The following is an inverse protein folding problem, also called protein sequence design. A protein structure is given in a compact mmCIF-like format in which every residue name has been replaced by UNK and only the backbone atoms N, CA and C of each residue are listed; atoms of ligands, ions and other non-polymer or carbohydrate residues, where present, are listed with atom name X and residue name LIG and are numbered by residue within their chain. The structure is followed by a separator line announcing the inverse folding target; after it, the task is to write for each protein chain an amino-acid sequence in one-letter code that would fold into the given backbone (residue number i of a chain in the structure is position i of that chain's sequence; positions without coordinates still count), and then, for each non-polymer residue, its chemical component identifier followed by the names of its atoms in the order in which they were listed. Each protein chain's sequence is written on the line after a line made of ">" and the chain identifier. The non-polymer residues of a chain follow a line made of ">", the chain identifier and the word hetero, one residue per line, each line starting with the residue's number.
data_IF_671333938452
#
_entry.id   IF_671333938452
#
_cell.length_a   1.000
_cell.length_b   1.000
_cell.length_c   1.000
_cell.angle_alpha   90.00
_cell.angle_beta   90.00
_cell.angle_gamma   90.00
#
_symmetry.space_group_name_H-M   'P 1'
#
loop_
_entity.id
_entity.type
_entity.pdbx_description
1 polymer ?
#
# COMPACT_ATOMS: atom_id res chain seq x y z
N UNK A 1 -7.72 -16.57 -4.06
CA UNK A 1 -7.30 -15.57 -2.28
C UNK A 1 -6.29 -15.13 -1.91
N UNK A 2 -5.12 -15.95 -1.16
CA UNK A 2 -4.16 -15.79 -0.88
C UNK A 2 -3.39 -14.98 -1.22
N UNK A 3 -2.91 -15.10 -2.95
CA UNK A 3 -2.10 -14.14 -3.54
C UNK A 3 -2.65 -12.68 -3.14
N UNK A 4 -4.26 -12.22 -3.52
CA UNK A 4 -4.11 -10.98 -3.63
C UNK A 4 -4.28 -10.34 -2.11
N UNK A 5 -4.58 -11.70 -1.14
CA UNK A 5 -4.20 -10.54 0.01
C UNK A 5 -2.95 -10.82 0.49
N UNK A 6 -1.50 -11.76 0.08
CA UNK A 6 -0.27 -11.52 0.28
C UNK A 6 0.43 -10.01 -0.59
N UNK A 7 -0.39 -9.87 -1.68
CA UNK A 7 -0.28 -8.11 -2.38
C UNK A 7 -0.91 -7.46 -1.50
N UNK A 8 -1.76 -7.10 -0.82
CA UNK A 8 -2.56 -5.96 -0.17
C UNK A 8 -1.53 -6.21 1.02
N UNK A 9 -1.42 -6.69 1.68
CA UNK A 9 -0.37 -6.59 3.37
C UNK A 9 1.31 -6.07 2.70
N UNK A 10 1.37 -6.55 1.40
CA UNK A 10 2.66 -5.93 0.93
C UNK A 10 2.53 -4.32 0.93
N UNK A 11 1.77 -4.14 0.26
CA UNK A 11 1.59 -2.97 -0.34
C UNK A 11 0.90 -1.91 0.83
N UNK A 12 0.28 -2.68 1.84
CA UNK A 12 0.15 -1.68 3.06
C UNK A 12 1.35 -1.43 3.88
N UNK A 13 2.22 -2.12 4.03
CA UNK A 13 3.71 -1.95 4.60
C UNK A 13 4.38 -1.02 3.68
N UNK A 14 4.35 -0.88 2.41
CA UNK A 14 4.81 0.32 2.02
C UNK A 14 4.08 1.66 1.85
N UNK A 15 3.47 1.42 1.52
CA UNK A 15 2.20 2.96 1.58
C UNK A 15 2.59 3.47 3.23
N UNK A 16 2.57 2.42 3.80
CA UNK A 16 2.28 3.38 5.29
C UNK A 16 4.04 3.98 6.04
N UNK A 17 4.97 3.01 5.36
CA UNK A 17 6.05 3.44 5.69
C UNK A 17 7.02 4.74 4.65
N UNK A 18 6.14 4.42 3.68
CA UNK A 18 6.29 5.37 2.84
C UNK A 18 5.90 7.28 3.69
N UNK A 19 4.67 6.80 3.33
CA UNK A 19 4.09 8.14 4.34
C UNK A 19 4.60 8.58 5.75
N UNK A 20 5.37 8.29 6.81
CA UNK A 20 6.34 7.93 7.61
C UNK A 20 6.92 8.69 6.76
N UNK A 21 8.08 7.94 6.40
CA UNK A 21 9.29 9.10 5.62
C UNK A 21 9.33 10.16 5.27
N UNK A 22 8.10 10.27 4.02
CA UNK A 22 7.82 11.38 3.65
C UNK A 22 7.44 12.62 4.48
N UNK A 23 7.11 12.20 5.65
CA UNK A 23 6.66 13.10 6.48
C UNK A 23 7.52 13.51 7.32
N UNK A 24 8.86 12.42 7.58
CA UNK A 24 9.96 12.62 8.47
C UNK A 24 10.63 13.85 7.64
N UNK A 25 10.85 13.42 6.40
CA UNK A 25 11.47 14.47 5.54
C UNK A 25 11.32 15.62 5.08
N UNK A 26 9.92 15.92 5.09
CA UNK A 26 9.33 17.37 5.23
C UNK A 26 9.34 18.03 6.60
N UNK A 27 9.07 17.59 7.39
CA UNK A 27 9.66 17.70 8.91
C UNK A 27 10.36 18.40 9.14
N UNK A 28 12.16 17.97 8.81
CA UNK A 28 12.93 18.29 9.13
C UNK A 28 13.61 19.24 8.50
N UNK A 29 12.86 19.49 6.44
CA UNK A 29 13.34 20.63 6.40
C UNK A 29 12.40 21.62 6.46
N UNK A 30 11.01 21.62 6.72
CA UNK A 30 10.35 23.24 7.44
C UNK A 30 10.92 23.40 8.19
N UNK A 31 11.66 22.49 9.53
CA UNK A 31 12.49 23.17 10.83
C UNK A 31 13.47 23.77 9.98
N UNK A 32 14.29 23.46 9.19
CA UNK A 32 15.42 23.98 8.36
C UNK A 32 15.28 25.56 7.81
N UNK A 33 14.06 25.27 7.11
CA UNK A 33 14.31 26.44 6.40
C UNK A 33 13.76 27.69 7.39
N UNK A 34 12.98 27.21 8.85
CA UNK A 34 12.81 28.57 9.66
C UNK A 34 13.68 28.89 10.76
N UNK A 35 14.49 28.07 10.88
CA UNK A 35 15.98 27.86 11.84
C UNK A 35 16.86 29.02 11.01
N UNK A 36 17.17 28.63 9.41
CA UNK A 36 17.95 29.36 9.08
C UNK A 36 17.61 29.91 7.75
N UNK A 37 17.75 31.43 7.86
CA UNK A 37 16.96 32.53 6.88
C UNK A 37 18.11 32.81 5.64
N UNK A 38 19.56 31.74 5.71
CA UNK A 38 20.17 31.52 4.56
C UNK A 38 20.09 30.39 3.77
N UNK A 39 18.70 29.53 4.24
CA UNK A 39 18.91 28.79 3.09
C UNK A 39 17.81 29.20 2.16
N UNK A 40 18.03 28.54 0.62
CA UNK A 40 16.66 29.10 -0.36
C UNK A 40 15.84 28.20 -0.44
N UNK A 41 14.77 28.65 -0.26
CA UNK A 41 13.39 27.89 -0.06
C UNK A 41 13.45 26.93 -1.44
N UNK A 42 13.53 27.81 -2.54
CA UNK A 42 13.52 27.04 -3.60
C UNK A 42 14.12 25.56 -4.02
N UNK A 43 15.62 25.89 -3.88
CA UNK A 43 16.86 24.92 -3.88
C UNK A 43 16.39 23.88 -2.96
N UNK A 44 15.87 24.16 -1.94
CA UNK A 44 15.80 23.11 -1.01
C UNK A 44 14.42 22.59 -1.55
N UNK A 45 13.27 22.87 -2.14
CA UNK A 45 11.75 22.29 -1.91
C UNK A 45 12.70 21.72 -3.45
N UNK A 46 13.16 21.81 -4.26
CA UNK A 46 13.75 21.14 -5.68
C UNK A 46 14.31 19.54 -4.60
N UNK A 47 15.35 20.06 -4.38
CA UNK A 47 16.26 18.63 -3.54
C UNK A 47 15.13 17.66 -2.52
N UNK A 48 14.18 17.97 -1.97
CA UNK A 48 13.08 17.42 -1.23
C UNK A 48 12.05 16.68 -2.87
N UNK A 49 12.16 17.24 -3.79
CA UNK A 49 11.28 16.71 -4.72
C UNK A 49 11.78 15.78 -5.46
N UNK A 50 13.23 15.90 -5.40
CA UNK A 50 14.37 14.62 -6.43
C UNK A 50 14.42 13.78 -5.93
N UNK A 51 14.68 13.86 -4.24
CA UNK A 51 14.44 12.78 -2.91
C UNK A 51 13.63 12.04 -3.08
N UNK A 52 12.37 12.71 -3.56
CA UNK A 52 10.73 11.51 -3.55
C UNK A 52 10.46 11.19 -4.85
N UNK A 53 11.38 11.39 -5.81
CA UNK A 53 11.68 10.93 -7.37
C UNK A 53 10.22 11.58 -8.17
N UNK A 54 10.06 12.90 -7.77
CA UNK A 54 8.72 13.73 -8.39
C UNK A 54 9.83 14.58 -8.66
N UNK A 55 9.42 15.20 -10.46
CA UNK A 55 9.91 15.69 -11.24
C UNK A 55 9.57 17.23 -10.53
N UNK A 56 10.30 18.42 -9.88
CA UNK A 56 9.85 19.74 -9.91
C UNK A 56 9.20 20.53 -11.04
N UNK A 57 8.13 21.39 -10.64
CA UNK A 57 7.45 21.47 -11.91
C UNK A 57 8.41 23.19 -12.12
N UNK A 58 7.99 24.04 -12.77
CA UNK A 58 8.63 25.07 -13.46
C UNK A 58 8.02 26.29 -12.58
N UNK A 59 8.53 27.34 -12.48
CA UNK A 59 8.52 27.94 -11.32
C UNK A 59 9.11 28.20 -9.71
N UNK A 60 9.05 29.34 -9.26
CA UNK A 60 9.61 29.29 -7.71
C UNK A 60 8.59 28.52 -6.73
N UNK A 61 9.30 27.64 -6.11
CA UNK A 61 9.42 27.11 -4.83
C UNK A 61 9.00 27.43 -3.56
N UNK A 62 7.84 27.18 -2.54
CA UNK A 62 8.05 27.41 -0.93
C UNK A 62 8.06 26.63 -0.83
N UNK A 63 8.25 26.27 0.78
CA UNK A 63 7.62 25.08 1.72
C UNK A 63 6.34 24.79 1.32
N UNK A 64 4.92 25.49 1.05
CA UNK A 64 3.45 25.32 1.26
C UNK A 64 3.66 24.84 -0.19
N UNK A 65 4.09 25.19 -1.26
CA UNK A 65 4.03 24.79 -2.53
C UNK A 65 4.28 22.93 -2.33
N UNK A 66 5.65 22.93 -1.69
CA UNK A 66 5.89 21.38 -2.06
C UNK A 66 5.36 20.54 -0.95
N UNK A 67 4.47 21.48 -0.16
CA UNK A 67 3.78 20.54 1.03
C UNK A 67 2.67 20.18 0.71
N UNK A 68 1.53 20.94 -0.15
CA UNK A 68 0.51 20.83 -0.65
C UNK A 68 1.28 19.68 -1.94
N UNK A 69 2.15 19.71 -2.75
CA UNK A 69 2.57 18.53 -4.01
C UNK A 69 2.64 17.28 -2.74
N UNK A 70 3.28 17.42 -2.17
CA UNK A 70 3.59 15.88 -1.70
C UNK A 70 2.82 15.25 -0.18
N UNK A 71 2.51 16.45 0.41
CA UNK A 71 1.63 15.99 1.75
C UNK A 71 0.04 15.82 1.04
N UNK A 72 -0.68 17.17 0.47
CA UNK A 72 -2.01 16.86 0.64
C UNK A 72 -2.66 16.38 -0.79
N UNK A 73 -1.78 16.64 -1.89
CA UNK A 73 -2.42 16.54 -3.06
C UNK A 73 -2.55 14.69 -3.12
N UNK A 74 -4.03 14.94 -3.99
CA UNK A 74 -4.64 13.52 -4.21
C UNK A 74 -4.21 13.16 -6.00
N UNK A 75 -3.64 13.98 -6.63
CA UNK A 75 -3.63 13.83 -8.03
C UNK A 75 -2.14 13.36 -8.36
N UNK A 76 -1.10 13.47 -7.50
CA UNK A 76 0.73 13.07 -7.45
C UNK A 76 0.27 11.69 -6.83
N UNK A 77 0.41 10.54 -7.45
CA UNK A 77 0.56 9.50 -7.10
C UNK A 77 2.29 9.73 -6.45
N UNK A 78 1.94 9.43 -5.01
CA UNK A 78 2.95 9.00 -4.04
C UNK A 78 3.07 10.11 -2.95
N UNK A 79 2.04 11.00 -2.96
CA UNK A 79 1.52 11.77 -1.76
C UNK A 79 1.46 10.97 -0.36
N UNK A 80 1.51 11.60 1.01
CA UNK A 80 1.06 11.54 1.90
C UNK A 80 -0.25 10.63 2.01
N UNK A 81 -0.93 11.44 1.51
CA UNK A 81 -2.79 11.73 1.62
C UNK A 81 -2.64 10.39 0.53
N UNK A 82 -2.52 10.00 -0.36
CA UNK A 82 -2.74 9.09 -1.21
C UNK A 82 -2.35 7.88 -0.95
N UNK A 83 -0.85 7.92 -0.19
CA UNK A 83 -0.24 6.46 0.52
C UNK A 83 -1.11 6.48 1.24
N UNK A 84 -1.77 6.74 2.15
CA UNK A 84 -2.60 6.67 3.59
C UNK A 84 -3.83 6.20 2.71
N UNK A 85 -4.18 6.60 1.72
CA UNK A 85 -5.79 6.43 0.91
C UNK A 85 -5.32 4.92 0.26
N UNK A 86 -4.18 4.68 -0.28
CA UNK A 86 -3.87 3.47 -0.94
C UNK A 86 -4.18 2.42 0.13
N UNK A 87 -2.75 2.56 1.23
CA UNK A 87 -2.96 1.49 2.36
C UNK A 87 -4.35 1.38 3.14
N UNK A 88 -5.47 1.92 3.64
CA UNK A 88 -6.48 2.01 3.37
C UNK A 88 -7.48 1.48 2.91
N UNK A 89 -7.50 1.08 1.55
CA UNK A 89 -7.99 0.36 0.47
C UNK A 89 -7.37 -0.76 0.31
N UNK A 90 -6.39 -1.12 0.27
CA UNK A 90 -5.71 -2.47 0.23
C UNK A 90 -6.62 -3.28 2.02
N UNK A 91 -6.52 -2.75 2.93
CA UNK A 91 -6.60 -2.66 4.22
C UNK A 91 -8.38 -3.58 4.54
N UNK A 92 -9.30 -2.62 3.63
CA UNK A 92 -10.60 -2.96 3.47
C UNK A 92 -10.61 -4.06 2.56
N UNK A 93 -9.41 -4.27 1.36
CA UNK A 93 -9.58 -5.43 0.67
C UNK A 93 -9.42 -6.88 0.77
N UNK A 94 -8.22 -6.86 2.12
CA UNK A 94 -7.94 -7.71 3.12
C UNK A 94 -8.39 -7.77 4.59
N UNK A 95 -9.63 -7.67 4.68
CA UNK A 95 -9.91 -7.73 6.06
C UNK A 95 -10.19 -9.06 6.58
N UNK A 96 -10.26 -10.33 5.79
CA UNK A 96 -9.93 -11.36 6.89
C UNK A 96 -8.74 -12.08 6.98
N UNK A 97 -7.36 -10.71 6.40
CA UNK A 97 -6.06 -11.09 7.10
C UNK A 97 -5.64 -10.11 7.97
N UNK A 98 -6.37 -8.63 7.61
CA UNK A 98 -6.16 -7.81 8.81
C UNK A 98 -6.91 -8.55 9.53
N UNK A 99 -5.84 -7.46 10.94
CA UNK A 99 -7.09 -7.77 12.21
C UNK A 99 -7.83 -6.59 12.38
N UNK A 100 -8.41 -6.53 13.16
CA UNK A 100 -9.68 -5.12 13.20
C UNK A 100 -9.01 -4.18 13.50
N UNK A 101 -8.05 -4.11 14.95
CA UNK A 101 -7.48 -2.73 15.18
C UNK A 101 -6.59 -2.36 14.21
N UNK A 102 -5.89 -2.84 13.36
CA UNK A 102 -5.08 -2.74 11.86
C UNK A 102 -6.46 -1.79 11.13
N UNK A 103 -6.84 -2.65 10.53
CA UNK A 103 -8.16 -1.87 10.18
C UNK A 103 -8.61 -0.75 10.70
N UNK A 104 -8.84 -0.67 11.86
CA UNK A 104 -9.48 0.76 12.42
C UNK A 104 -8.30 1.79 12.85
N UNK A 105 -7.43 1.65 13.24
CA UNK A 105 -6.44 2.34 12.70
C UNK A 105 -5.96 2.79 11.67
N UNK A 106 -6.26 2.04 10.29
CA UNK A 106 -5.67 2.73 8.86
C UNK A 106 -7.01 3.62 8.66
N UNK A 107 -8.05 3.15 8.45
CA UNK A 107 -9.50 3.99 8.75
C UNK A 107 -9.81 4.92 9.11
N UNK A 108 -9.25 5.06 10.59
CA UNK A 108 -9.04 6.26 11.58
C UNK A 108 -7.80 7.08 11.00
N UNK A 109 -7.02 6.59 11.01
CA UNK A 109 -5.92 7.84 10.11
C UNK A 109 -6.41 8.52 8.80
N UNK A 110 -7.00 8.15 7.70
CA UNK A 110 -7.69 8.42 6.89
C UNK A 110 -9.25 9.43 7.46
N UNK A 111 -9.70 8.90 8.02
CA UNK A 111 -10.53 9.97 8.09
C UNK A 111 -10.70 10.98 8.80
N UNK A 112 -9.74 11.28 9.67
CA UNK A 112 -8.54 12.16 10.55
C UNK A 112 -7.52 12.97 9.50
N UNK A 113 -7.36 12.58 8.83
CA UNK A 113 -6.79 13.44 7.40
C UNK A 113 -7.18 15.08 7.00
N UNK A 114 -8.05 15.12 6.73
CA UNK A 114 -8.78 16.81 6.14
C UNK A 114 -8.81 17.35 7.87
N UNK A 115 -8.95 16.62 9.24
CA UNK A 115 -9.09 17.80 10.45
C UNK A 115 -7.23 18.46 10.62
N UNK A 116 -6.56 17.14 10.26
CA UNK A 116 -4.79 17.16 10.46
C UNK A 116 -4.95 18.08 9.06
N UNK A 117 -4.87 18.29 8.07
CA UNK A 117 -4.45 19.43 6.87
C UNK A 117 -5.34 21.08 7.52
N UNK A 118 -6.15 20.59 8.17
CA UNK A 118 -7.13 21.96 8.59
C UNK A 118 -5.80 22.56 9.80
N UNK A 119 -5.83 21.90 10.82
CA UNK A 119 -4.50 22.06 12.10
C UNK A 119 -3.37 22.40 11.51
N UNK A 120 -2.81 22.03 10.42
CA UNK A 120 -1.57 22.56 9.48
C UNK A 120 -1.83 23.64 8.87
N UNK A 121 -2.62 24.06 8.14
CA UNK A 121 -2.59 25.55 7.72
C UNK A 121 -2.95 26.59 8.56
N UNK A 122 -3.76 26.29 9.82
CA UNK A 122 -3.96 27.41 11.12
C UNK A 122 -2.61 27.62 11.86
N UNK A 123 -1.96 26.10 12.08
CA UNK A 123 -0.89 25.92 12.95
C UNK A 123 0.43 25.91 12.59
N UNK A 124 0.83 25.53 10.96
CA UNK A 124 1.84 24.75 10.50
C UNK A 124 1.85 23.71 10.07
N UNK A 125 2.78 23.47 9.12
CA UNK A 125 2.53 21.84 8.29
C UNK A 125 3.23 21.13 9.31
N UNK A 126 4.09 21.45 10.44
CA UNK A 126 4.54 20.17 11.13
C UNK A 126 3.23 19.66 11.90
N UNK A 127 2.02 20.35 12.08
CA UNK A 127 0.54 19.56 13.15
C UNK A 127 0.47 18.46 12.09
N UNK A 128 0.48 18.49 10.72
CA UNK A 128 0.27 17.39 9.78
C UNK A 128 1.45 16.29 9.99
N UNK A 129 2.73 16.50 9.74
CA UNK A 129 3.42 15.21 9.87
C UNK A 129 3.50 14.93 10.92
N UNK A 130 3.09 15.49 12.55
CA UNK A 130 3.43 14.99 13.61
C UNK A 130 2.44 13.92 13.81
N UNK A 131 0.92 14.63 13.00
CA UNK A 131 -0.05 13.05 12.87
C UNK A 131 0.13 12.24 12.61
N UNK A 132 1.03 12.67 11.03
CA UNK A 132 1.33 11.20 10.58
C UNK A 132 2.46 9.89 10.86
N UNK A 133 3.42 10.83 11.55
CA UNK A 133 4.05 10.04 12.66
C UNK A 133 3.64 9.12 13.49
N UNK A 134 2.33 9.76 14.00
CA UNK A 134 2.09 9.01 15.61
C UNK A 134 0.77 7.92 15.10
N UNK A 135 0.32 8.20 13.77
CA UNK A 135 -0.48 7.07 13.11
C UNK A 135 0.65 5.93 12.84
N UNK A 136 1.38 6.18 12.02
CA UNK A 136 2.50 5.50 11.43
C UNK A 136 3.33 4.40 12.35
N UNK A 137 3.55 5.23 13.88
CA UNK A 137 3.92 4.45 15.03
C UNK A 137 2.81 3.87 15.60
N UNK A 138 1.73 3.75 15.82
CA UNK A 138 0.52 3.55 15.89
C UNK A 138 0.39 2.23 15.51
N UNK A 139 0.03 2.40 14.12
CA UNK A 139 -0.43 0.87 13.25
C UNK A 139 0.83 0.24 13.23
N UNK A 140 2.29 0.62 13.46
CA UNK A 140 3.31 -0.16 13.83
C UNK A 140 3.03 -1.29 14.90
N UNK A 141 2.88 -0.27 16.02
CA UNK A 141 2.60 -0.90 17.11
C UNK A 141 1.65 -2.42 17.10
N UNK A 142 0.30 -1.91 16.44
CA UNK A 142 -0.35 -2.84 16.47
C UNK A 142 -0.62 -4.28 15.43
N UNK A 143 0.31 -3.63 14.22
CA UNK A 143 0.61 -4.69 13.51
C UNK A 143 1.23 -5.86 14.12
N UNK A 144 2.28 -5.46 15.07
CA UNK A 144 3.08 -6.72 15.80
C UNK A 144 2.42 -7.17 16.63
N UNK A 145 1.61 -6.69 17.40
CA UNK A 145 0.93 -6.87 18.41
C UNK A 145 -0.49 -7.98 18.63
N UNK A 146 -1.05 -8.02 17.08
CA UNK A 146 -2.17 -7.94 16.43
C UNK A 146 -1.92 -9.25 15.55
N UNK A 147 -1.31 -9.04 14.61
CA UNK A 147 -0.95 -9.61 13.82
C UNK A 147 -0.40 -11.31 14.12
N UNK A 148 -0.85 -12.54 13.67
CA UNK A 148 -0.48 -13.82 14.07
C UNK A 148 0.99 -13.58 12.77
N UNK A 149 2.45 -14.25 13.66
CA UNK A 149 3.58 -14.00 12.33
C UNK A 149 3.89 -15.17 11.34
N UNK A 150 2.68 -14.89 10.66
CA UNK A 150 2.29 -15.47 9.66
C UNK A 150 2.90 -14.90 8.78
N UNK A 151 2.49 -15.57 7.38
CA UNK A 151 2.79 -15.14 6.02
C UNK A 151 2.08 -13.76 5.47
N UNK A 152 1.45 -13.58 6.14
CA UNK A 152 0.70 -12.12 6.29
C UNK A 152 1.60 -10.63 6.95
N UNK A 153 2.05 -11.28 8.18
CA UNK A 153 3.00 -10.31 8.66
C UNK A 153 4.39 -10.38 7.82
N UNK A 154 4.92 -11.41 7.31
CA UNK A 154 5.65 -11.22 6.48
C UNK A 154 6.01 -10.19 5.42
N UNK A 155 4.67 -10.79 4.72
CA UNK A 155 4.57 -9.54 3.33
C UNK A 155 4.15 -7.92 4.07
N UNK A 156 4.17 -7.77 4.83
CA UNK A 156 3.85 -6.80 5.98
C UNK A 156 5.11 -5.92 5.35
N UNK A 157 5.86 -7.01 6.57
CA UNK A 157 7.54 -6.50 7.04
C UNK A 157 8.13 -6.55 6.05
N UNK A 158 8.06 -7.21 5.04
CA UNK A 158 8.63 -7.43 3.51
C UNK A 158 8.95 -6.14 2.64
N UNK A 159 7.66 -5.56 2.30
CA UNK A 159 7.30 -3.87 1.84
C UNK A 159 7.73 -2.84 2.72
N UNK A 160 7.39 -2.99 4.02
CA UNK A 160 7.78 -2.36 4.72
C UNK A 160 9.63 -2.09 4.86
N UNK A 161 10.01 -3.18 4.77
CA UNK A 161 11.78 -3.06 4.77
C UNK A 161 12.18 -2.23 3.48
N UNK A 162 11.63 -2.98 2.35
CA UNK A 162 11.55 -2.93 0.87
C UNK A 162 12.18 -0.80 0.81
N UNK A 163 10.86 -0.56 1.37
CA UNK A 163 10.44 0.88 1.67
C UNK A 163 11.28 1.13 1.96
N UNK A 164 12.02 0.97 3.61
CA UNK A 164 12.90 1.64 3.90
C UNK A 164 14.26 1.85 3.43
N UNK A 165 14.59 1.12 2.57
CA UNK A 165 15.75 1.18 1.75
C UNK A 165 16.01 1.68 0.63
N UNK A 166 14.57 1.69 -0.08
CA UNK A 166 14.35 2.70 -1.19
C UNK A 166 14.15 4.20 -0.75
N UNK A 167 13.82 4.58 0.04
CA UNK A 167 14.02 5.77 0.82
C UNK A 167 15.23 6.63 1.33
N UNK A 168 15.80 5.31 2.45
CA UNK A 168 17.38 5.59 2.94
C UNK A 168 18.15 6.17 1.76
N UNK A 169 18.20 5.04 0.69
CA UNK A 169 19.07 5.75 -0.49
C UNK A 169 18.63 6.71 -1.02
N UNK A 170 17.63 7.26 -1.41
CA UNK A 170 17.30 8.06 -1.94
C UNK A 170 17.94 9.61 -0.85
N UNK A 171 17.72 9.15 0.29
CA UNK A 171 18.25 10.81 1.34
C UNK A 171 19.40 11.00 1.37
N UNK A 172 20.43 9.34 1.26
CA UNK A 172 21.85 9.61 0.77
C UNK A 172 22.09 9.86 -0.64
N UNK A 173 21.79 9.99 -1.28
CA UNK A 173 21.39 10.35 -2.89
C UNK A 173 21.81 11.75 -3.28
N UNK A 174 20.79 12.86 -2.24
CA UNK A 174 20.48 13.86 -2.44
C UNK A 174 21.82 14.64 -1.80
N UNK A 175 22.41 13.92 -0.96
CA UNK A 175 23.88 14.36 -0.22
C UNK A 175 25.28 14.05 -0.77
N UNK A 176 24.90 13.11 -1.67
CA UNK A 176 26.68 12.30 -2.19
C UNK A 176 27.50 13.57 -2.61
N UNK A 177 26.86 14.05 -3.26
CA UNK A 177 27.56 15.85 -3.98
C UNK A 177 27.68 16.53 -2.89
N UNK A 178 27.31 16.83 -1.48
CA UNK A 178 28.12 17.79 -0.46
C UNK A 178 29.51 17.33 0.19
N UNK A 179 29.93 18.74 0.39
CA UNK A 179 31.22 18.31 1.73
C UNK A 179 30.93 17.33 2.96
N UNK A 180 32.41 16.40 3.51
CA UNK A 180 32.21 15.69 4.40
C UNK A 180 31.59 16.48 5.80
N UNK A 181 32.39 18.12 5.74
CA UNK A 181 31.39 18.65 7.19
C UNK A 181 30.49 19.47 6.89
N UNK A 182 29.62 19.03 5.69
CA UNK A 182 27.90 19.92 5.57
C UNK A 182 27.56 19.37 6.87
N UNK A 183 26.87 20.55 7.55
CA UNK A 183 25.55 20.21 8.13
C UNK A 183 24.26 19.72 7.49
N UNK A 184 24.22 19.64 6.40
CA UNK A 184 23.29 18.60 5.64
C UNK A 184 23.13 16.85 6.10
N UNK A 185 24.16 16.41 6.65
CA UNK A 185 24.50 15.18 6.78
C UNK A 185 23.57 14.80 8.37
N UNK A 186 23.54 16.04 8.87
CA UNK A 186 22.51 16.22 10.02
C UNK A 186 21.43 16.07 9.88
N UNK A 187 20.75 16.40 8.56
CA UNK A 187 19.31 16.79 8.20
C UNK A 187 18.84 15.10 7.63
N UNK A 188 19.96 14.68 6.79
CA UNK A 188 19.77 13.19 6.78
C UNK A 188 19.56 12.52 8.15
N UNK A 189 20.01 12.39 9.32
CA UNK A 189 20.04 11.40 9.99
C UNK A 189 18.83 12.18 10.89
N UNK A 190 18.04 13.05 10.63
CA UNK A 190 17.38 13.35 11.62
C UNK A 190 16.31 13.46 10.91
N UNK A 191 15.87 13.29 9.45
CA UNK A 191 14.93 12.46 8.51
C UNK A 191 14.75 10.96 8.88
N UNK A 192 15.91 10.47 8.97
CA UNK A 192 16.17 9.09 8.94
C UNK A 192 15.72 8.78 10.34
N UNK A 193 15.42 9.81 11.90
CA UNK A 193 15.55 9.58 12.91
C UNK A 193 16.22 8.63 13.68
N UNK A 194 17.81 9.23 12.96
CA UNK A 194 18.85 8.31 13.35
C UNK A 194 20.13 9.31 14.50
N UNK A 195 19.47 10.39 14.30
CA UNK A 195 20.24 11.03 15.29
C UNK A 195 21.24 11.24 15.98
N UNK A 196 19.55 10.64 17.41
CA UNK A 196 20.70 10.44 18.07
C UNK A 196 21.09 9.05 18.68
N UNK A 197 21.10 8.03 17.91
CA UNK A 197 21.68 6.53 17.52
C UNK A 197 23.15 6.75 17.19
N UNK A 198 23.22 7.72 16.54
CA UNK A 198 24.67 8.05 15.82
C UNK A 198 25.25 8.84 16.61
N UNK A 199 24.93 9.75 17.44
CA UNK A 199 25.89 10.27 18.23
C UNK A 199 25.96 9.73 19.33
N UNK A 200 25.25 8.56 20.13
CA UNK A 200 25.17 7.64 21.04
C UNK A 200 26.36 6.72 20.20
N UNK A 201 26.31 6.43 19.37
CA UNK A 201 27.49 5.52 18.93
C UNK A 201 28.76 5.84 18.33
N UNK A 202 28.88 7.20 17.79
CA UNK A 202 29.93 7.64 17.08
C UNK A 202 30.90 9.33 17.93
N UNK A 203 29.82 8.77 19.44
CA UNK A 203 30.74 10.08 20.42
C UNK A 203 30.16 11.96 19.85
N UNK A 204 29.64 11.79 19.32
CA UNK A 204 29.41 13.11 18.92
C UNK A 204 30.30 13.59 17.34
N UNK A 205 31.25 12.81 17.15
CA UNK A 205 31.65 13.05 15.75
C UNK A 205 31.21 13.17 14.98
N UNK A 206 30.96 14.35 13.70
CA UNK A 206 29.86 14.69 12.43
C UNK A 206 30.80 14.14 11.24
N UNK A 207 30.69 13.23 10.94
CA UNK A 207 31.35 13.05 9.37
C UNK A 207 30.92 12.57 8.61
N UNK A 208 30.79 12.80 7.33
CA UNK A 208 30.06 11.92 6.22
C UNK A 208 29.96 10.92 6.09
N UNK A 209 31.57 10.63 6.01
CA UNK A 209 32.19 9.08 6.43
C UNK A 209 31.30 8.19 7.23
N UNK A 210 31.34 8.67 8.74
CA UNK A 210 30.68 8.24 9.20
C UNK A 210 29.35 8.33 9.66
N UNK A 211 28.59 9.04 8.75
CA UNK A 211 27.07 8.94 8.55
C UNK A 211 26.22 8.34 7.65
N UNK A 212 27.57 8.06 6.39
CA UNK A 212 26.71 7.11 5.19
C UNK A 212 27.28 5.26 6.34
N UNK A 213 28.29 5.63 6.78
CA UNK A 213 28.32 3.85 7.18
C UNK A 213 27.58 3.72 8.38
N UNK A 214 27.17 4.63 8.84
CA UNK A 214 25.86 4.30 9.86
C UNK A 214 25.22 3.70 9.39
N UNK A 215 24.56 4.48 8.35
CA UNK A 215 22.90 4.75 7.64
C UNK A 215 23.01 3.58 6.52
N UNK A 216 24.28 3.11 6.13
CA UNK A 216 24.18 1.93 4.94
C UNK A 216 24.57 0.65 5.65
N UNK A 217 25.62 0.79 7.07
CA UNK A 217 25.91 -0.58 6.96
C UNK A 217 25.62 -0.73 8.24
N UNK A 218 25.00 0.16 9.45
CA UNK A 218 25.04 -0.21 10.91
C UNK A 218 23.84 -1.59 10.74
N UNK A 219 24.32 -2.42 11.76
CA UNK A 219 23.03 -3.91 11.63
C UNK A 219 22.36 -3.52 13.04
N UNK A 220 22.30 -2.49 13.50
CA UNK A 220 21.56 -2.75 14.91
C UNK A 220 20.00 -1.55 14.08
N UNK A 221 20.32 -0.89 13.73
CA UNK A 221 19.21 0.60 13.64
C UNK A 221 18.42 0.26 12.44
N UNK A 222 17.00 0.09 12.69
CA UNK A 222 15.98 -0.52 12.00
C UNK A 222 15.96 0.41 10.88
N UNK A 223 16.37 1.34 10.48
CA UNK A 223 16.44 1.93 8.85
C UNK A 223 18.18 2.17 8.22
N UNK A 224 18.87 1.65 8.82
CA UNK A 224 20.00 1.20 7.88
C UNK A 224 19.41 0.76 6.53
N UNK A 225 20.43 0.39 5.75
CA UNK A 225 20.19 0.41 4.50
C UNK A 225 20.79 -1.77 5.06
N UNK A 226 21.70 -1.91 5.62
CA UNK A 226 22.23 -3.24 5.82
C UNK A 226 21.07 -4.16 6.74
N UNK A 227 20.12 -3.30 7.36
CA UNK A 227 19.05 -3.88 8.34
C UNK A 227 18.42 -4.30 7.89
N UNK A 228 17.55 -3.50 7.15
CA UNK A 228 16.28 -3.39 6.06
C UNK A 228 16.84 -4.64 5.60
N UNK A 229 17.78 -4.77 4.72
CA UNK A 229 17.87 -5.84 3.72
C UNK A 229 18.01 -6.60 4.32
N UNK A 230 18.64 -7.63 5.62
CA UNK A 230 18.61 -8.35 6.30
C UNK A 230 16.85 -8.92 6.72
N UNK A 231 16.41 -8.03 7.36
CA UNK A 231 14.91 -8.51 7.97
C UNK A 231 14.16 -8.79 6.59
N UNK A 232 14.32 -8.19 5.35
CA UNK A 232 13.86 -8.35 3.76
C UNK A 232 14.29 -9.92 3.32
N UNK A 233 15.33 -10.36 3.66
CA UNK A 233 15.66 -11.36 3.22
C UNK A 233 15.56 -12.45 3.94
N UNK A 234 15.38 -12.24 5.40
CA UNK A 234 14.73 -12.89 6.70
C UNK A 234 13.13 -13.46 6.05
N UNK A 235 12.41 -12.90 5.37
CA UNK A 235 11.09 -13.03 5.18
C UNK A 235 11.06 -13.80 3.97
N UNK A 236 11.62 -13.41 3.19
CA UNK A 236 11.84 -13.99 1.96
C UNK A 236 12.01 -15.47 2.21
N UNK A 237 13.19 -15.77 3.17
CA UNK A 237 13.33 -16.73 3.17
C UNK A 237 12.57 -17.79 4.12
N UNK A 238 11.62 -17.07 4.87
CA UNK A 238 10.83 -18.13 5.65
C UNK A 238 9.44 -18.05 4.57
N UNK A 239 9.19 -17.52 3.95
CA UNK A 239 8.10 -17.39 2.51
C UNK A 239 8.37 -18.95 1.80
N UNK A 240 9.36 -18.77 1.52
CA UNK A 240 10.10 -19.92 0.62
C UNK A 240 10.15 -20.97 1.08
N UNK A 241 9.47 -21.66 2.40
CA UNK A 241 9.80 -23.11 3.23
C UNK A 241 9.04 -24.32 2.17
N UNK A 242 8.36 -23.71 1.18
CA UNK A 242 8.24 -24.94 0.13
C UNK A 242 9.28 -25.89 -0.16
N UNK A 243 9.42 -26.75 -0.17
CA UNK A 243 10.63 -27.67 -0.35
C UNK A 243 10.66 -27.42 -2.04
N UNK A 244 11.72 -26.06 -1.94
CA UNK A 244 12.39 -26.44 -3.92
C UNK A 244 12.98 -27.47 -4.53
N UNK A 245 13.46 -27.99 -5.52
CA UNK A 245 14.07 -28.83 -5.73
C UNK A 245 15.74 -28.55 -5.63
N UNK A 246 16.18 -29.83 -5.30
CA UNK A 246 17.63 -30.04 -4.77
C UNK A 246 18.69 -29.63 -5.35
N UNK A 247 18.07 -29.13 -6.76
CA UNK A 247 18.96 -28.29 -7.75
C UNK A 247 18.46 -26.65 -7.98
N UNK A 248 19.00 -25.85 -7.31
CA UNK A 248 19.74 -24.65 -8.17
C UNK A 248 18.60 -24.00 -8.82
N UNK A 249 17.98 -23.14 -8.43
CA UNK A 249 17.38 -21.40 -8.48
C UNK A 249 16.91 -20.85 -7.11
N UNK A 250 17.61 -20.42 -6.55
CA UNK A 250 16.63 -19.10 -5.97
C UNK A 250 15.84 -18.11 -6.24
N UNK A 251 14.78 -18.29 -5.83
CA UNK A 251 14.33 -17.37 -6.04
C UNK A 251 14.63 -16.18 -6.64
N UNK A 252 14.51 -15.63 -7.82
CA UNK A 252 15.19 -14.07 -7.91
C UNK A 252 15.21 -13.31 -6.93
N UNK A 253 13.88 -13.14 -6.33
CA UNK A 253 13.91 -11.42 -5.61
C UNK A 253 14.77 -11.75 -4.00
N UNK A 254 15.07 -13.25 -3.62
CA UNK A 254 16.25 -13.77 -2.99
C UNK A 254 17.57 -13.48 -3.15
N UNK A 255 17.73 -14.04 -4.54
CA UNK A 255 18.76 -13.65 -5.12
C UNK A 255 19.65 -12.29 -5.14
N UNK A 256 18.57 -11.68 -5.43
CA UNK A 256 19.03 -10.34 -5.59
C UNK A 256 18.83 -9.67 -4.56
N UNK A 257 18.26 -9.62 -3.45
CA UNK A 257 18.68 -9.26 -2.21
C UNK A 257 20.09 -10.29 -1.27
N UNK A 258 19.78 -11.60 -1.47
CA UNK A 258 20.86 -11.60 -1.14
C UNK A 258 22.36 -11.03 -1.64
N UNK A 259 22.45 -10.91 -3.27
CA UNK A 259 23.62 -10.09 -3.60
C UNK A 259 24.01 -8.80 -3.12
N UNK A 260 22.61 -8.24 -2.89
CA UNK A 260 22.94 -6.60 -2.38
C UNK A 260 23.32 -6.35 -1.08
N UNK A 261 22.87 -6.90 -0.38
CA UNK A 261 23.55 -7.56 1.39
C UNK A 261 24.85 -7.88 1.15
N UNK A 262 24.89 -9.09 0.61
CA UNK A 262 26.98 -9.27 0.33
C UNK A 262 27.21 -8.40 -0.04
N UNK A 263 27.15 -7.38 -0.99
CA UNK A 263 28.13 -6.61 -1.54
C UNK A 263 28.45 -5.18 -0.34
N UNK A 264 27.52 -5.33 0.36
CA UNK A 264 27.72 -4.34 1.77
C UNK A 264 28.57 -5.00 2.65
N UNK A 265 28.39 -6.35 2.77
CA UNK A 265 28.86 -6.70 3.96
C UNK A 265 30.45 -6.83 3.79
N UNK A 266 31.00 -7.39 2.35
CA UNK A 266 32.08 -7.28 2.34
C UNK A 266 32.58 -6.70 1.10
N UNK A 267 32.31 -5.20 1.72
CA UNK A 267 32.60 -4.07 1.23
C UNK A 267 34.26 -3.62 2.06
N UNK A 268 35.35 -3.14 0.99
CA UNK A 268 36.69 -3.34 1.72
C UNK A 268 36.37 -2.03 2.35
N UNK A 269 37.14 -1.83 3.60
CA UNK A 269 37.55 -0.86 4.55
C UNK A 269 37.93 0.58 3.86
N UNK A 270 36.97 1.42 3.81
CA UNK A 270 37.71 2.77 3.26
C UNK A 270 36.77 3.23 1.54
N UNK A 271 36.28 1.57 0.64
CA UNK A 271 36.04 2.21 -0.32
C UNK A 271 34.60 2.29 -0.28
N UNK A 272 33.86 2.08 0.95
CA UNK A 272 32.58 3.02 0.64
C UNK A 272 32.02 4.27 0.35
N UNK A 273 32.94 5.49 0.24
CA UNK A 273 33.36 6.58 -0.02
C UNK A 273 33.23 7.25 -1.78
N UNK A 274 34.43 6.05 -1.93
CA UNK A 274 34.89 6.47 -3.64
C UNK A 274 33.91 6.14 -4.74
N UNK A 275 32.63 5.00 -4.35
CA UNK A 275 31.46 5.07 -5.33
C UNK A 275 30.35 5.13 -4.95
N UNK A 276 30.04 5.89 -4.29
CA UNK A 276 29.28 5.90 -3.47
C UNK A 276 27.75 6.18 -3.92
N UNK A 277 27.71 7.24 -5.10
CA UNK A 277 26.52 7.32 -5.79
C UNK A 277 26.05 5.85 -6.76
N UNK A 278 26.73 5.78 -7.91
CA UNK A 278 26.93 4.71 -8.13
C UNK A 278 26.20 3.35 -7.54
N UNK A 279 26.71 3.01 -6.13
CA UNK A 279 26.69 1.81 -5.25
C UNK A 279 24.80 2.32 -4.51
N UNK A 280 24.13 3.49 -4.49
CA UNK A 280 23.42 4.45 -4.21
C UNK A 280 22.24 4.07 -5.27
N UNK A 281 22.73 4.42 -6.57
CA UNK A 281 21.74 4.02 -7.74
C UNK A 281 21.66 2.03 -7.78
N UNK A 282 22.47 1.84 -8.19
CA UNK A 282 22.65 0.19 -8.30
C UNK A 282 22.02 -0.80 -6.55
N UNK A 283 21.46 0.19 -5.74
CA UNK A 283 20.57 -0.55 -4.57
C UNK A 283 19.27 -0.12 -5.30
N UNK A 284 19.06 1.25 -5.45
CA UNK A 284 17.64 1.61 -5.43
C UNK A 284 17.34 0.94 -7.32
N UNK A 285 18.41 0.37 -7.65
CA UNK A 285 17.54 -0.73 -9.03
C UNK A 285 17.94 -1.77 -8.27
N UNK A 286 18.28 -2.40 -7.26
CA UNK A 286 17.83 -3.46 -6.69
C UNK A 286 16.78 -3.72 -6.33
N UNK A 287 16.25 -2.51 -5.49
CA UNK A 287 14.93 -2.58 -4.63
C UNK A 287 14.01 -2.49 -5.96
N UNK A 288 14.02 -1.69 -7.07
CA UNK A 288 12.93 -2.25 -8.16
C UNK A 288 13.03 -3.60 -8.48
N UNK A 289 14.08 -3.87 -8.72
CA UNK A 289 14.08 -5.04 -9.36
C UNK A 289 13.48 -6.45 -8.40
N UNK A 290 14.23 -6.10 -7.52
CA UNK A 290 13.33 -6.82 -6.20
C UNK A 290 11.41 -7.33 -5.77
N UNK A 291 10.95 -5.79 -6.19
CA UNK A 291 9.26 -5.53 -6.12
C UNK A 291 9.13 -6.18 -7.28
N UNK A 292 9.52 -6.38 -8.45
CA UNK A 292 8.75 -7.09 -9.64
C UNK A 292 8.90 -8.15 -9.36
N UNK A 293 10.30 -8.76 -9.09
CA UNK A 293 10.42 -10.38 -8.88
C UNK A 293 9.19 -10.51 -7.80
N UNK A 294 9.44 -10.11 -6.52
CA UNK A 294 7.86 -10.27 -5.70
C UNK A 294 6.35 -10.80 -6.15
N UNK A 295 6.42 -9.49 -7.17
CA UNK A 295 4.80 -9.37 -7.63
C UNK A 295 4.75 -10.77 -9.00
N UNK A 296 5.66 -10.88 -9.44
CA UNK A 296 5.79 -12.03 -10.47
C UNK A 296 5.93 -13.75 -9.70
N UNK A 297 6.73 -13.75 -7.97
CA UNK A 297 6.61 -15.21 -7.44
C UNK A 297 5.34 -15.37 -6.91
N UNK A 298 4.83 -13.74 -6.55
CA UNK A 298 3.39 -14.20 -5.33
C UNK A 298 2.46 -13.56 -5.35
N UNK A 299 1.87 -12.31 -6.50
CA UNK A 299 0.96 -11.65 -6.65
C UNK A 299 0.27 -12.29 -8.04
N UNK A 300 0.25 -13.22 -8.71
CA UNK A 300 -0.28 -14.11 -9.67
C UNK A 300 -1.46 -14.30 -9.41
N UNK A 301 -2.55 -13.40 -10.31
CA UNK A 301 -4.00 -13.97 -9.95
C UNK A 301 -4.20 -15.63 -10.99
N UNK A 302 -4.25 -16.40 -10.49
CA UNK A 302 -4.69 -17.57 -11.24
C UNK A 302 -5.27 -17.71 -12.77
N UNK A 303 -4.13 -18.27 -13.59
CA UNK A 303 -5.05 -18.00 -14.82
C UNK A 303 -6.75 -18.61 -14.56
N UNK A 304 -7.21 -18.45 -15.70
CA UNK A 304 -8.52 -19.02 -15.44
C UNK A 304 -8.54 -20.86 -16.46
N UNK A 305 -9.20 -21.43 -15.21
CA UNK A 305 -9.03 -22.93 -15.01
C UNK A 305 -10.61 -23.08 -16.17
N UNK A 306 -10.07 -23.54 -17.14
CA UNK A 306 -11.17 -23.74 -18.09
C UNK A 306 -11.98 -25.12 -17.47
N UNK A 307 -12.94 -25.16 -17.35
CA UNK A 307 -13.67 -26.76 -16.77
C UNK A 307 -14.12 -27.43 -18.07
N UNK A 308 -13.24 -28.38 -18.32
CA UNK A 308 -14.24 -29.31 -19.58
C UNK A 308 -14.87 -30.51 -18.82
N UNK A 309 -16.15 -30.36 -19.02
CA UNK A 309 -16.76 -31.36 -18.20
C UNK A 309 -16.44 -33.10 -19.10
N UNK A 310 -15.96 -33.74 -17.86
CA UNK A 310 -15.41 -35.24 -18.37
C UNK A 310 -16.66 -36.01 -18.05
N UNK A 311 -17.82 -36.00 -18.49
CA UNK A 311 -18.61 -36.43 -18.30
C UNK A 311 -20.03 -36.66 -19.74
N UNK A 312 -19.75 -37.42 -20.22
CA UNK A 312 -21.10 -37.59 -21.71
C UNK A 312 -20.29 -37.24 -23.25
N UNK A 313 -20.18 -38.65 -22.87
CA UNK A 313 -20.19 -39.79 -24.32
C UNK A 313 -20.73 -39.36 -25.62
N UNK A 314 -20.22 -39.53 -26.60
CA UNK A 314 -20.89 -39.42 -27.86
C UNK A 314 -21.33 -38.39 -28.36
N UNK A 315 -21.04 -37.14 -29.07
CA UNK A 315 -21.51 -36.75 -30.44
C UNK A 315 -21.62 -34.94 -29.91
N UNK A 316 -20.64 -34.04 -29.85
CA UNK A 316 -20.44 -32.73 -30.43
C UNK A 316 -19.25 -32.25 -29.24
N UNK A 317 -18.33 -32.10 -29.98
CA UNK A 317 -17.59 -31.39 -29.00
C UNK A 317 -18.25 -29.71 -29.27
N UNK A 318 -18.23 -29.29 -28.08
CA UNK A 318 -18.50 -27.53 -27.72
C UNK A 318 -17.49 -27.49 -27.61
N UNK A 319 -16.55 -26.88 -28.82
CA UNK A 319 -15.51 -26.21 -28.42
C UNK A 319 -15.37 -24.76 -27.63
N UNK A 320 -15.15 -24.04 -26.63
CA UNK A 320 -15.73 -23.01 -26.15
C UNK A 320 -14.11 -21.67 -26.46
N UNK A 321 -13.84 -21.41 -27.86
CA UNK A 321 -13.11 -20.89 -28.15
C UNK A 321 -13.38 -19.43 -27.49
N UNK A 322 -12.93 -18.78 -27.21
CA UNK A 322 -12.66 -17.23 -26.46
C UNK A 322 -11.46 -16.43 -27.07
N UNK A 323 -11.30 -15.88 -28.47
CA UNK A 323 -10.30 -15.27 -28.70
C UNK A 323 -10.28 -13.65 -27.89
N UNK A 324 -9.21 -13.36 -27.42
CA UNK A 324 -9.43 -11.72 -27.15
C UNK A 324 -8.52 -11.13 -28.23
N UNK A 325 -9.47 -10.29 -28.70
CA UNK A 325 -9.15 -9.21 -29.98
C UNK A 325 -8.79 -8.01 -28.93
N UNK A 326 -7.15 -8.28 -28.86
CA UNK A 326 -6.99 -6.49 -28.50
C UNK A 326 -7.52 -5.13 -29.79
N UNK A 327 -8.69 -4.74 -29.57
CA UNK A 327 -9.07 -4.11 -30.63
C UNK A 327 -8.52 -2.45 -30.15
N UNK A 328 -7.71 -1.86 -31.17
CA UNK A 328 -7.40 -0.71 -31.17
C UNK A 328 -7.95 0.11 -30.58
N UNK A 329 -7.70 1.64 -29.71
CA UNK A 329 -8.67 2.39 -29.24
C UNK A 329 -10.07 1.99 -28.28
N UNK A 330 -9.60 1.81 -26.58
CA UNK A 330 -10.18 2.18 -24.94
C UNK A 330 -11.31 1.59 -25.30
N UNK A 331 -11.63 0.48 -24.94
CA UNK A 331 -12.36 -0.28 -23.66
C UNK A 331 -12.26 -1.94 -24.00
N UNK A 332 -11.56 -2.45 -23.09
CA UNK A 332 -11.46 -4.00 -23.16
C UNK A 332 -13.38 -4.47 -23.10
N UNK A 333 -14.34 -5.17 -23.63
CA UNK A 333 -15.26 -5.65 -23.56
C UNK A 333 -15.12 -6.61 -23.53
N UNK A 334 -15.64 -7.56 -22.52
CA UNK A 334 -15.33 -8.91 -22.50
C UNK A 334 -16.82 -9.13 -23.25
N UNK A 335 -17.18 -9.82 -24.25
CA UNK A 335 -18.39 -10.60 -25.12
C UNK A 335 -18.13 -11.88 -24.92
N UNK A 336 -19.08 -12.54 -23.82
CA UNK A 336 -19.45 -13.91 -24.32
C UNK A 336 -20.46 -14.26 -25.15
N UNK A 337 -20.22 -14.80 -26.47
CA UNK A 337 -20.72 -14.50 -27.30
C UNK A 337 -21.14 -16.90 -27.48
N UNK A 338 -22.41 -16.96 -27.03
CA UNK A 338 -22.57 -18.51 -26.57
C UNK A 338 -23.60 -18.60 -27.91
N UNK A 339 -23.00 -19.25 -29.29
CA UNK A 339 -24.02 -19.22 -30.43
C UNK A 339 -24.74 -21.00 -30.06
N UNK A 340 -26.18 -20.56 -29.55
CA UNK A 340 -27.26 -21.49 -29.39
C UNK A 340 -27.81 -21.35 -30.67
N UNK A 341 -27.88 -22.49 -31.78
CA UNK A 341 -28.46 -22.95 -32.77
C UNK A 341 -29.76 -23.19 -32.34
N UNK A 342 -31.02 -22.80 -32.99
CA UNK A 342 -32.33 -22.44 -32.82
C UNK A 342 -33.06 -24.27 -32.99
N UNK A 343 -33.67 -24.61 -32.15
CA UNK A 343 -35.33 -24.94 -32.80
C UNK A 343 -36.46 -25.03 -31.56
N UNK A 344 -37.70 -24.97 -31.41
CA UNK A 344 -38.59 -24.73 -30.61
C UNK A 344 -38.94 -26.28 -29.51
N UNK A 345 -38.74 -26.46 -28.86
CA UNK A 345 -38.82 -27.49 -27.42
C UNK A 345 -40.30 -27.56 -27.49
N UNK A 346 -41.24 -28.70 -28.39
CA UNK A 346 -42.37 -29.13 -28.41
C UNK A 346 -42.32 -30.00 -27.42
N UNK A 347 -42.85 -30.33 -26.33
CA UNK A 347 -43.33 -31.52 -25.56
C UNK A 347 -44.43 -32.25 -26.15
N UNK A 348 -43.67 -33.40 -26.73
CA UNK A 348 -44.61 -34.27 -26.57
C UNK A 348 -43.71 -35.39 -26.17
N UNK A 349 -44.87 -36.05 -25.07
CA UNK A 349 -44.51 -37.78 -24.94
C UNK A 349 -44.75 -38.66 -25.29
N UNK A 350 -44.09 -39.67 -24.87
CA UNK A 350 -44.32 -40.84 -25.53
C UNK A 350 -43.28 -42.21 -24.60
N UNK A 351 -44.67 -43.37 -24.54
CA UNK A 351 -44.28 -44.22 -23.15
C UNK A 351 -43.30 -45.10 -23.54
N UNK A 352 -42.70 -45.84 -23.07
CA UNK A 352 -42.56 -47.46 -23.05
C UNK A 352 -42.51 -47.86 -21.66
N UNK A 353 -42.49 -49.58 -21.58
CA UNK A 353 -43.46 -50.16 -21.06
C UNK A 353 -42.74 -50.87 -19.58
N UNK A 354 -43.15 -51.47 -18.40
CA UNK A 354 -43.22 -52.67 -17.93
C UNK A 354 -42.28 -53.54 -17.89
N UNK A 355 -41.52 -53.43 -16.37
CA UNK A 355 -41.61 -54.92 -15.59
C UNK A 355 -41.30 -54.81 -14.32
N UNK A 356 -42.69 -54.95 -13.83
CA UNK A 356 -42.35 -55.93 -12.43
C UNK A 356 -41.54 -55.48 -11.53
N UNK A 357 -41.39 -55.19 -9.95
CA UNK A 357 -41.11 -55.82 -8.74
C UNK A 357 -41.70 -54.89 -8.04
N UNK A 358 -43.29 -55.10 -6.58
CA UNK A 358 -43.40 -55.49 -5.54
C UNK A 358 -42.68 -54.92 -4.33
N UNK A 359 -43.40 -54.60 -3.37
CA UNK A 359 -44.54 -54.51 -3.09
C UNK A 359 -43.91 -53.31 -1.72
N UNK A 360 -45.31 -53.04 -0.88
CA UNK A 360 -45.32 -52.73 0.91
C UNK A 360 -45.04 -51.21 0.70
N UNK A 361 -45.87 -50.49 1.88
CA UNK A 361 -47.00 -50.22 2.79
C UNK A 361 -47.22 -48.97 2.94
N UNK A 362 -47.84 -48.03 2.79
CA UNK A 362 -49.20 -47.19 4.01
C UNK A 362 -48.46 -46.28 5.05
N UNK A 363 -48.82 -45.37 5.57
CA UNK A 363 -49.46 -44.53 5.32
C UNK A 363 -48.77 -43.24 5.93
N UNK A 364 -49.24 -41.75 5.24
CA UNK A 364 -49.92 -40.83 5.96
C UNK A 364 -51.00 -40.22 7.20
N UNK A 365 -50.81 -38.79 8.28
CA UNK A 365 -51.46 -38.23 7.63
C UNK A 365 -51.42 -37.09 8.10
N UNK A 366 -51.26 -35.85 7.63
CA UNK A 366 -52.61 -34.29 7.94
C UNK A 366 -51.34 -33.31 8.28
N UNK A 367 -52.28 -32.23 7.42
CA UNK A 367 -52.40 -31.35 7.35
C UNK A 367 -51.82 -29.83 7.25
N UNK A 368 -53.10 -29.47 5.55
CA UNK A 368 -53.69 -27.88 5.38
C UNK A 368 -52.81 -26.70 5.62
N UNK A 369 -52.58 -25.90 4.51
CA UNK A 369 -52.84 -25.15 3.21
C UNK A 369 -52.81 -24.28 3.23
N UNK A 370 -51.95 -23.63 2.19
CA UNK A 370 -52.41 -22.59 0.89
C UNK A 370 -52.05 -21.36 1.43
N UNK A 371 -52.15 -20.29 0.54
CA UNK A 371 -52.15 -20.29 -1.21
C UNK A 371 -51.28 -19.01 -1.49
N UNK A 372 -50.62 -19.14 -2.89
CA UNK A 372 -49.64 -18.55 -3.94
C UNK A 372 -50.59 -17.06 -4.28
N UNK A 373 -50.34 -16.01 -5.45
CA UNK A 373 -48.86 -15.58 -6.37
C UNK A 373 -49.35 -14.36 -6.90
N UNK A 374 -48.29 -13.77 -7.57
CA UNK A 374 -48.34 -12.93 -9.51
C UNK A 374 -47.92 -11.65 -9.07
N UNK A 375 -46.20 -11.44 -9.91
CA UNK A 375 -46.38 -11.24 -10.67
C UNK A 375 -46.19 -9.87 -11.48
N UNK A 376 -45.77 -9.54 -12.49
CA UNK A 376 -44.22 -8.87 -13.06
C UNK A 376 -44.20 -7.20 -14.22
N UNK A 377 -43.26 -6.51 -14.51
CA UNK A 377 -42.77 -6.48 -15.51
C UNK A 377 -42.43 -5.04 -16.03
N UNK A 378 -41.51 -4.85 -17.06
CA UNK A 378 -40.85 -4.08 -18.19
C UNK A 378 -40.43 -2.84 -18.51
N UNK A 379 -39.31 -2.97 -18.83
CA UNK A 379 -38.92 -2.04 -20.34
C UNK A 379 -39.11 -0.77 -20.37
N UNK A 380 -37.93 0.13 -20.38
CA UNK A 380 -37.58 0.71 -21.78
C UNK A 380 -36.39 1.68 -21.66
N UNK A 381 -35.85 1.90 -22.84
CA UNK A 381 -34.07 2.58 -22.77
C UNK A 381 -35.07 3.70 -23.15
N UNK A 382 -33.60 4.47 -23.40
CA UNK A 382 -33.48 6.24 -23.46
C UNK A 382 -32.16 6.71 -23.56
N UNK A 383 -31.29 7.03 -24.69
CA UNK A 383 -29.80 7.48 -24.84
C UNK A 383 -29.97 8.62 -24.51
N UNK A 384 -28.64 9.40 -23.60
CA UNK A 384 -27.76 10.36 -24.82
C UNK A 384 -26.91 10.94 -23.55
N UNK A 385 -25.58 11.44 -23.79
CA UNK A 385 -24.54 11.52 -23.37
C UNK A 385 -23.66 12.61 -23.09
N UNK A 386 -23.20 12.66 -22.03
CA UNK A 386 -22.44 14.25 -21.71
C UNK A 386 -21.00 13.28 -21.06
N UNK A 387 -19.77 13.22 -21.52
CA UNK A 387 -18.35 12.61 -21.08
C UNK A 387 -17.91 13.74 -19.59
N UNK A 388 -17.66 12.64 -18.73
CA UNK A 388 -16.48 13.39 -17.92
C UNK A 388 -15.50 12.19 -17.80
N UNK A 389 -13.82 12.87 -18.20
CA UNK A 389 -12.69 12.01 -18.31
C UNK A 389 -12.12 11.63 -17.16
N UNK A 390 -12.15 10.70 -16.11
CA UNK A 390 -11.29 10.64 -15.35
C UNK A 390 -10.28 10.24 -15.28
N UNK A 391 -9.20 10.98 -14.61
CA UNK A 391 -7.57 10.36 -15.13
C UNK A 391 -7.60 9.40 -14.37
N UNK A 392 -6.05 8.56 -14.71
CA UNK A 392 -5.66 7.73 -14.22
C UNK A 392 -4.27 7.51 -13.72
N UNK A 393 -4.16 7.53 -12.02
CA UNK A 393 -2.83 7.84 -11.97
C UNK A 393 -1.76 6.14 -12.59
N UNK A 394 -1.15 6.79 -13.49
CA UNK A 394 -0.18 5.14 -13.85
C UNK A 394 1.42 5.41 -12.99
N UNK A 395 1.67 4.65 -12.29
CA UNK A 395 3.13 4.98 -11.91
C UNK A 395 3.74 4.15 -12.93
N UNK A 396 5.33 5.23 -13.85
CA UNK A 396 5.79 4.54 -14.31
C UNK A 396 7.37 4.90 -13.99
N UNK A 397 7.73 3.55 -13.63
CA UNK A 397 9.22 3.34 -13.14
C UNK A 397 9.79 2.44 -14.63
N UNK A 398 10.58 3.25 -14.99
CA UNK A 398 11.73 2.43 -16.00
C UNK A 398 10.79 2.04 -17.14
N UNK A 399 9.94 3.26 -17.87
CA UNK A 399 9.53 2.75 -19.41
C UNK A 399 8.30 2.13 -19.28
N UNK A 400 7.71 1.22 -18.33
CA UNK A 400 6.85 0.30 -18.41
C UNK A 400 5.50 1.12 -16.76
N UNK A 401 3.91 0.28 -17.77
CA UNK A 401 2.99 1.31 -16.72
C UNK A 401 2.48 0.04 -16.20
N UNK A 402 2.23 0.14 -14.40
CA UNK A 402 1.26 -0.28 -13.83
C UNK A 402 0.24 0.02 -13.29
N UNK A 403 -0.81 -1.10 -13.64
CA UNK A 403 -2.38 -1.07 -13.12
C UNK A 403 -1.98 -1.42 -11.98
N UNK A 404 -2.30 -0.78 -10.40
CA UNK A 404 -3.20 -0.98 -9.78
C UNK A 404 -4.54 -1.79 -9.52
N UNK A 405 -4.41 -2.60 -8.52
CA UNK A 405 -5.62 -3.44 -8.44
C UNK A 405 -7.31 -2.75 -8.58
N UNK A 406 -7.93 -2.69 -9.80
CA UNK A 406 -9.12 -2.05 -9.27
C UNK A 406 -10.18 -2.59 -8.71
N UNK A 407 -11.54 -2.06 -8.00
CA UNK A 407 -12.46 -2.09 -7.49
C UNK A 407 -13.49 -1.39 -8.30
N UNK A 408 -14.56 -2.24 -8.34
CA UNK A 408 -15.81 -2.00 -9.02
C UNK A 408 -16.99 -1.34 -8.39
N UNK A 409 -17.06 -0.23 -8.91
CA UNK A 409 -18.56 0.90 -8.21
C UNK A 409 -19.57 0.13 -7.93
N UNK A 410 -19.95 -0.48 -6.83
CA UNK A 410 -21.29 -0.45 -6.24
C UNK A 410 -21.91 0.92 -5.56
N UNK A 411 -22.77 1.55 -6.28
CA UNK A 411 -23.71 2.37 -5.81
C UNK A 411 -24.61 2.37 -4.70
N UNK A 412 -24.57 2.91 -3.19
CA UNK A 412 -25.48 3.38 -2.39
C UNK A 412 -26.62 4.54 -3.05
N UNK A 413 -27.58 3.94 -2.36
CA UNK A 413 -28.28 5.49 -2.63
C UNK A 413 -28.38 6.28 -1.97
N UNK A 414 -28.28 7.78 -2.49
CA UNK A 414 -28.63 9.17 -1.74
C UNK A 414 -30.37 9.46 -1.30
N UNK A 415 -30.51 9.39 -0.50
CA UNK A 415 -32.11 10.06 -0.35
C UNK A 415 -31.92 11.50 -0.20
N UNK A 416 -32.91 12.02 -0.84
CA UNK A 416 -33.26 13.73 -1.52
C UNK A 416 -33.76 14.27 -0.02
N UNK A 417 -33.50 15.72 0.05
CA UNK A 417 -34.45 16.61 1.22
C UNK A 417 -35.75 16.36 0.83
N UNK A 418 -36.34 17.34 2.36
CA UNK A 418 -37.42 17.51 2.36
C UNK A 418 -37.60 18.82 3.41
N UNK A 419 -37.66 20.28 3.68
CA UNK A 419 -38.14 21.05 4.48
C UNK A 419 -38.78 20.68 5.54
N UNK A 420 -38.45 21.73 6.79
CA UNK A 420 -39.21 21.50 7.59
C UNK A 420 -38.77 22.63 8.81
N UNK A 421 -39.65 23.62 9.36
CA UNK A 421 -38.83 24.48 9.94
C UNK A 421 -39.15 24.45 12.00
N UNK A 422 -38.29 25.32 12.50
CA UNK A 422 -39.08 25.85 13.62
C UNK A 422 -37.28 25.35 14.98
N UNK A 423 -36.94 26.94 15.20
CA UNK A 423 -36.44 27.52 16.17
C UNK A 423 -36.60 26.98 17.83
N UNK A 424 -35.61 26.76 18.39
CA UNK A 424 -35.01 27.59 19.57
C UNK A 424 -33.36 27.17 20.17
N UNK A 425 -33.18 28.37 20.62
CA UNK A 425 -32.00 28.46 21.46
C UNK A 425 -32.54 28.47 23.06
N UNK A 426 -31.62 28.31 24.25
CA UNK A 426 -31.06 28.91 24.93
C UNK A 426 -29.54 28.17 25.65
N UNK A 427 -28.86 29.55 25.68
CA UNK A 427 -27.90 29.33 26.97
C UNK A 427 -27.02 28.42 27.46
N UNK A 428 -25.76 28.87 27.47
CA UNK A 428 -24.24 29.13 28.30
C UNK A 428 -24.64 28.22 29.88
N UNK A 429 -23.61 27.88 30.12
CA UNK A 429 -22.32 28.08 31.09
C UNK A 429 -21.74 26.44 30.91
N UNK A 430 -20.19 27.15 31.49
CA UNK A 430 -18.92 26.28 31.79
C UNK A 430 -18.95 26.01 33.26
N UNK A 431 -18.56 24.64 33.65
CA UNK A 431 -17.72 23.77 34.80
C UNK A 431 -16.34 23.87 34.90
N UNK A 432 -15.53 24.09 36.02
CA UNK A 432 -14.44 24.55 36.27
C UNK A 432 -13.85 22.87 36.57
N UNK A 433 -12.30 23.26 36.16
CA UNK A 433 -11.26 22.52 37.29
C UNK A 433 -11.62 21.81 37.99
N UNK A 434 -10.87 20.84 38.93
CA UNK A 434 -10.64 19.92 39.43
C UNK A 434 -9.13 19.29 39.18
N UNK A 435 -8.12 19.60 39.30
CA UNK A 435 -6.81 19.21 39.98
C UNK A 435 -6.65 18.63 41.16
N UNK A 436 -6.04 16.87 41.18
CA UNK A 436 -5.46 16.61 41.86
C UNK A 436 -4.13 15.92 42.09
N UNK A 437 -3.06 16.64 42.74
CA UNK A 437 -1.91 16.16 42.42
C UNK A 437 -1.30 15.38 43.15
N UNK A 438 -0.91 13.97 43.63
CA UNK A 438 -0.30 13.16 44.49
C UNK A 438 1.07 12.80 44.04
N UNK A 439 2.00 13.01 44.82
CA UNK A 439 2.78 12.33 45.41
C UNK A 439 4.27 11.49 44.06
N UNK A 440 5.10 12.79 44.56
CA UNK A 440 6.45 12.27 44.34
C UNK A 440 7.22 11.05 45.19
N UNK A 441 7.86 10.20 44.97
CA UNK A 441 8.61 9.45 45.69
C UNK A 441 9.94 9.32 45.44
N UNK A 442 11.22 9.26 46.16
CA UNK A 442 12.50 9.78 45.72
C UNK A 442 13.54 8.73 45.19
N UNK A 443 14.06 9.17 44.92
CA UNK A 443 15.93 8.03 44.40
C UNK A 443 16.51 7.26 45.63
N UNK A 444 16.90 6.02 45.11
CA UNK A 444 17.80 5.81 46.50
C UNK A 444 19.37 5.44 45.49
N UNK A 445 20.39 5.96 46.05
CA UNK A 445 21.61 5.66 46.38
C UNK A 445 22.20 5.85 44.95
#
# INVERSE_FOLDING_TARGET
>A
MLARNAESLYWIGRYVERADDTARILDVAVHQLLEDATVDPDRTSRVLLRVLGIEPPEGDLDVWSVTDLVAFSNEHGGSIIDSIAKARENARGAREVASSEMWECLNATYNGLPAAERAARALGPHQFFHYIKDRAAMFAGLSDSTLSRDDGYRFLLLGRSIERVDMTVRLLLSRAGDRASSPAWVTVLRSASAHDTYLRTHRGLLDATLVVEFMLLDRLFPRSVFHSLQVAETCLAELDQRPSSRVGARHEAQRLLGRARSELEFLPPGALLEDLQNRLDALQTTCREVGEAIALQYFHAAPWVAWTDLRGGRGRDAVVEGSCELADQGGAHHRIRVRRTGHPLVQRGSAHPARRQQAERHPEPGGNRSVHPLLPLHRLLGHRRHRLRSACAAYRIGGHRFIGGGDRTVRRPRRGTGLGGLAQQPDRRPLRRNARAHNVCPARS
#
